data_IF_893618345763
#
_entry.id   IF_893618345763
#
_cell.length_a   1.000
_cell.length_b   1.000
_cell.length_c   1.000
_cell.angle_alpha   90.00
_cell.angle_beta   90.00
_cell.angle_gamma   90.00
#
_symmetry.space_group_name_H-M   'P 1'
#
loop_
_entity.id
_entity.type
_entity.pdbx_description
1 polymer ?
#
# COMPACT_ATOMS: atom_id res chain seq x y z
N UNK A 1 28.91 5.15 -4.10
CA UNK A 1 29.47 4.45 -4.10
C UNK A 1 28.88 3.44 -2.72
N UNK A 2 29.02 3.88 -1.37
CA UNK A 2 28.55 3.27 -0.24
C UNK A 2 27.33 2.76 -0.55
N UNK A 3 26.19 3.27 -1.11
CA UNK A 3 25.07 2.39 -1.64
C UNK A 3 25.14 1.08 -2.17
N UNK A 4 26.22 1.29 -2.97
CA UNK A 4 26.29 -0.12 -4.42
C UNK A 4 27.07 -1.43 -3.10
N UNK A 5 27.48 -0.94 -2.54
CA UNK A 5 28.27 -1.90 -1.51
C UNK A 5 27.52 -2.14 -0.63
N UNK A 6 26.86 -1.72 0.40
CA UNK A 6 25.83 -1.93 1.28
C UNK A 6 24.82 -2.81 0.41
N UNK A 7 24.43 -2.86 -0.91
CA UNK A 7 23.43 -3.44 -1.31
C UNK A 7 24.22 -4.70 -2.13
N UNK A 8 25.71 -5.00 -2.50
CA UNK A 8 25.94 -5.93 -3.41
C UNK A 8 26.78 -6.95 -2.05
N UNK A 9 27.17 -6.56 -1.02
CA UNK A 9 28.24 -7.24 -0.10
C UNK A 9 27.02 -7.82 0.84
N UNK A 10 25.80 -7.25 1.53
CA UNK A 10 25.42 -7.06 2.93
C UNK A 10 24.15 -7.92 2.39
N UNK A 11 22.86 -6.94 1.36
CA UNK A 11 21.55 -7.15 1.42
C UNK A 11 21.42 -7.96 -0.05
N UNK A 12 22.08 -8.00 -0.81
CA UNK A 12 22.04 -9.26 -1.86
C UNK A 12 22.33 -10.89 -1.46
N UNK A 13 23.44 -10.90 -0.79
CA UNK A 13 23.72 -11.79 -0.13
C UNK A 13 23.26 -12.27 1.10
N UNK A 14 22.65 -11.48 1.68
CA UNK A 14 21.77 -12.13 2.69
C UNK A 14 20.32 -12.77 2.54
N UNK A 15 19.84 -11.83 1.31
CA UNK A 15 18.45 -11.82 0.38
C UNK A 15 18.96 -14.45 0.30
N UNK A 16 19.49 -14.36 -0.05
CA UNK A 16 19.93 -15.68 -0.62
C UNK A 16 19.81 -16.64 0.66
N UNK A 17 19.95 -16.24 1.76
CA UNK A 17 19.36 -17.01 3.36
C UNK A 17 18.29 -17.54 2.84
N UNK A 18 18.14 -18.98 3.71
CA UNK A 18 16.39 -19.46 4.03
C UNK A 18 16.07 -18.21 4.64
N UNK A 19 14.77 -18.23 4.59
CA UNK A 19 13.86 -17.01 5.16
C UNK A 19 13.89 -17.66 6.69
N UNK A 20 13.65 -18.36 7.23
CA UNK A 20 13.90 -19.08 8.65
C UNK A 20 15.49 -18.50 9.21
N UNK A 21 16.32 -18.34 8.54
CA UNK A 21 17.57 -18.11 9.49
C UNK A 21 17.83 -16.36 9.03
N UNK A 22 17.24 -16.13 8.07
CA UNK A 22 16.48 -14.19 7.82
C UNK A 22 15.83 -13.71 9.50
N UNK A 23 14.99 -14.91 9.64
CA UNK A 23 14.17 -14.21 10.87
C UNK A 23 14.67 -14.01 11.86
N UNK A 24 15.71 -15.26 12.13
CA UNK A 24 16.70 -15.72 13.40
C UNK A 24 17.16 -14.10 13.76
N UNK A 25 17.73 -13.64 12.23
CA UNK A 25 18.88 -12.61 13.01
C UNK A 25 17.75 -10.99 12.70
N UNK A 26 16.40 -10.73 12.26
CA UNK A 26 15.24 -9.86 12.18
C UNK A 26 15.02 -10.03 13.78
N UNK A 27 14.70 -11.08 14.70
CA UNK A 27 14.52 -11.64 15.70
C UNK A 27 15.48 -10.58 17.23
N UNK A 28 16.63 -11.23 16.24
CA UNK A 28 17.45 -10.18 17.45
C UNK A 28 17.18 -8.73 17.03
N UNK A 29 17.30 -8.19 16.08
CA UNK A 29 16.73 -6.78 15.43
C UNK A 29 15.87 -6.14 16.27
N UNK A 30 14.84 -6.87 16.17
CA UNK A 30 13.60 -6.45 16.47
C UNK A 30 13.85 -6.26 18.27
N UNK A 31 14.60 -6.91 19.02
CA UNK A 31 14.96 -6.56 20.21
C UNK A 31 15.95 -4.97 20.48
N UNK A 32 17.03 -5.31 19.42
CA UNK A 32 17.30 -3.88 19.28
C UNK A 32 16.73 -2.25 19.11
N UNK A 33 15.46 -2.96 18.37
CA UNK A 33 14.75 -1.91 17.91
C UNK A 33 13.68 -1.85 19.31
N UNK A 34 13.26 -2.28 19.63
CA UNK A 34 12.11 -2.60 21.36
C UNK A 34 12.95 -1.57 22.15
N UNK A 35 14.44 -1.77 22.62
CA UNK A 35 15.35 -1.62 23.47
C UNK A 35 16.11 -0.51 23.59
N UNK A 36 16.34 -0.38 22.64
CA UNK A 36 17.91 0.58 22.27
C UNK A 36 17.81 1.54 20.76
N UNK A 37 16.90 1.15 19.87
CA UNK A 37 16.94 1.94 18.85
C UNK A 37 15.45 2.61 18.52
N UNK A 38 14.78 3.55 19.55
CA UNK A 38 13.71 3.65 19.42
C UNK A 38 13.42 4.18 17.64
N UNK A 39 13.00 3.55 16.96
CA UNK A 39 12.85 3.87 15.67
C UNK A 39 11.40 4.61 15.60
N UNK A 40 11.45 5.98 15.27
CA UNK A 40 9.83 6.46 15.26
C UNK A 40 8.96 6.22 16.61
N UNK A 41 9.53 6.17 17.29
CA UNK A 41 8.75 5.56 18.75
C UNK A 41 7.38 6.52 18.76
N UNK A 42 7.78 8.02 18.81
CA UNK A 42 7.39 8.87 19.57
C UNK A 42 5.91 8.55 18.77
N UNK A 43 5.90 8.42 17.21
CA UNK A 43 5.33 8.91 16.10
C UNK A 43 4.43 7.50 16.12
N UNK A 44 4.58 6.50 16.70
CA UNK A 44 4.24 4.74 16.65
C UNK A 44 3.09 5.35 17.46
N UNK A 45 3.72 5.51 18.96
CA UNK A 45 2.37 5.57 20.30
C UNK A 45 1.60 6.75 19.71
N UNK A 46 1.92 8.31 19.43
CA UNK A 46 1.18 9.07 19.32
C UNK A 46 -0.13 8.37 18.26
N UNK A 47 0.30 7.98 16.96
CA UNK A 47 -0.79 7.52 16.50
C UNK A 47 -1.63 6.07 16.91
N UNK A 48 -0.86 5.64 17.44
CA UNK A 48 -1.84 4.42 18.12
C UNK A 48 -2.86 4.80 19.16
N UNK A 49 -2.38 6.21 20.02
CA UNK A 49 -3.48 6.75 21.19
C UNK A 49 -4.28 7.63 20.42
N UNK A 50 -4.11 8.08 19.10
CA UNK A 50 -5.60 8.50 18.70
C UNK A 50 -6.24 8.11 17.90
N UNK A 51 -5.82 6.94 17.48
CA UNK A 51 -6.65 6.20 16.59
C UNK A 51 -7.63 5.26 17.37
N UNK A 52 -6.74 4.71 19.09
CA UNK A 52 -7.42 3.76 19.59
C UNK A 52 -7.45 4.60 21.39
N UNK A 53 -8.58 5.48 21.20
CA UNK A 53 -8.18 6.23 22.67
C UNK A 53 -9.31 5.58 23.47
N UNK A 54 -9.99 4.31 23.16
CA UNK A 54 -10.70 3.34 23.77
C UNK A 54 -10.06 2.52 24.69
N UNK A 55 -8.65 2.12 23.78
CA UNK A 55 -7.85 1.26 24.84
C UNK A 55 -6.80 1.53 25.99
N UNK A 56 -6.82 0.54 26.82
CA UNK A 56 -5.85 1.13 27.51
C UNK A 56 -3.98 0.99 27.31
N UNK A 57 -3.02 1.70 27.70
CA UNK A 57 -2.39 2.19 27.57
C UNK A 57 -1.35 0.49 27.10
N UNK A 58 -1.74 -0.44 28.12
CA UNK A 58 -1.03 -1.64 27.91
C UNK A 58 -1.61 -2.75 26.77
N UNK A 59 -2.47 -2.04 26.11
CA UNK A 59 -2.89 -2.79 24.85
C UNK A 59 -2.71 -1.92 23.70
N UNK A 60 -2.29 -0.51 23.56
CA UNK A 60 -1.57 -0.13 22.97
C UNK A 60 -0.22 -0.42 22.87
N UNK A 61 0.48 -0.64 24.09
CA UNK A 61 1.94 -1.06 23.93
C UNK A 61 1.71 -2.90 23.33
N UNK A 62 1.10 -3.45 23.80
CA UNK A 62 1.03 -4.58 23.00
C UNK A 62 0.83 -4.83 21.58
N UNK A 63 0.25 -3.40 20.72
CA UNK A 63 -0.05 -3.59 19.65
C UNK A 63 1.48 -2.86 19.20
N UNK A 64 2.03 -1.95 19.97
CA UNK A 64 3.11 -1.46 19.37
C UNK A 64 4.47 -2.41 19.22
N UNK A 65 4.58 -3.58 20.03
CA UNK A 65 5.50 -4.53 20.09
C UNK A 65 4.99 -5.18 19.28
N UNK A 66 4.35 -6.03 18.48
CA UNK A 66 3.54 -7.03 17.70
C UNK A 66 3.92 -5.77 16.27
N UNK A 67 3.59 -4.49 16.03
CA UNK A 67 4.21 -3.71 15.22
C UNK A 67 5.59 -3.70 14.62
N UNK A 68 6.43 -3.71 16.19
CA UNK A 68 7.82 -3.33 15.48
C UNK A 68 8.47 -4.80 15.15
N UNK A 69 7.91 -5.75 15.44
CA UNK A 69 7.94 -7.28 15.42
C UNK A 69 7.48 -7.97 13.86
N UNK A 70 6.68 -7.38 13.65
CA UNK A 70 6.02 -7.45 12.44
C UNK A 70 6.75 -6.75 10.74
N UNK A 71 7.77 -5.30 11.54
CA UNK A 71 8.31 -4.40 10.69
C UNK A 71 9.62 -5.12 10.58
N UNK A 72 10.41 -6.09 11.64
CA UNK A 72 11.42 -6.40 11.58
C UNK A 72 11.37 -7.98 10.30
N UNK A 73 10.23 -7.92 10.70
CA UNK A 73 9.74 -9.69 9.82
C UNK A 73 9.97 -9.03 7.98
N UNK A 74 8.83 -7.85 8.03
CA UNK A 74 8.96 -7.08 6.27
C UNK A 74 10.43 -7.02 5.78
N UNK A 75 11.01 -6.77 6.83
CA UNK A 75 13.01 -6.27 6.36
C UNK A 75 13.01 -7.56 5.46
N UNK A 76 13.16 -8.99 6.64
CA UNK A 76 13.84 -9.88 6.11
C UNK A 76 12.85 -10.22 5.13
N UNK A 77 11.89 -9.91 5.08
CA UNK A 77 10.40 -10.37 3.24
C UNK A 77 11.37 -9.57 2.05
N UNK A 78 11.06 -8.22 2.97
CA UNK A 78 12.14 -7.12 2.03
C UNK A 78 13.06 -7.21 1.28
N UNK A 79 14.23 -7.85 1.90
CA UNK A 79 15.03 -8.38 1.40
C UNK A 79 15.24 -9.77 0.71
N UNK A 80 14.32 -11.19 1.07
CA UNK A 80 14.36 -11.96 0.37
C UNK A 80 13.40 -11.68 -0.81
N UNK A 81 12.86 -10.81 -1.20
CA UNK A 81 12.41 -10.39 -2.73
C UNK A 81 13.03 -10.38 -3.57
N UNK A 82 14.38 -9.85 -3.03
CA UNK A 82 15.31 -10.13 -4.40
C UNK A 82 15.72 -11.49 -5.20
N UNK A 83 15.53 -12.40 -4.23
CA UNK A 83 15.90 -13.80 -4.48
C UNK A 83 14.92 -14.59 -4.85
N UNK A 84 14.05 -15.01 -4.12
CA UNK A 84 12.45 -15.62 -4.02
C UNK A 84 12.08 -16.34 -5.52
N UNK A 85 12.23 -17.16 -5.45
CA UNK A 85 11.34 -17.93 -6.70
C UNK A 85 10.03 -17.69 -6.82
N UNK A 86 9.17 -17.49 -7.91
CA UNK A 86 8.25 -17.25 -8.35
C UNK A 86 7.11 -18.92 -7.48
N UNK A 87 7.81 -19.66 -8.08
CA UNK A 87 6.76 -20.60 -7.11
C UNK A 87 6.61 -20.90 -5.51
N UNK A 88 7.63 -20.09 -4.77
CA UNK A 88 7.96 -19.74 -3.33
C UNK A 88 7.25 -19.06 -3.13
N UNK A 89 6.79 -17.68 -3.91
CA UNK A 89 6.34 -16.85 -4.11
C UNK A 89 4.65 -16.79 -4.10
N UNK A 90 4.29 -17.81 -5.18
CA UNK A 90 3.01 -18.15 -5.21
C UNK A 90 2.65 -19.11 -3.80
N UNK A 91 3.59 -19.93 -3.73
CA UNK A 91 3.07 -20.70 -2.40
C UNK A 91 2.95 -19.76 -1.42
N UNK A 92 3.65 -18.90 -0.79
CA UNK A 92 3.34 -17.77 0.28
C UNK A 92 2.73 -16.83 0.86
N UNK A 93 1.94 -16.26 -0.64
CA UNK A 93 1.15 -15.39 -1.17
C UNK A 93 0.12 -15.73 -1.77
N UNK A 94 -0.61 -15.72 -1.66
CA UNK A 94 -2.08 -16.23 -2.21
C UNK A 94 -3.10 -15.56 -2.21
N UNK A 95 -4.06 -15.61 -3.48
CA UNK A 95 -5.64 -15.01 -3.37
C UNK A 95 -6.98 -16.38 -3.26
N UNK A 96 -7.68 -15.80 -1.98
CA UNK A 96 -8.65 -16.51 -1.97
C UNK A 96 -10.08 -16.44 -2.98
N UNK A 97 -9.77 -15.37 -3.25
CA UNK A 97 -11.08 -15.42 -4.23
C UNK A 97 -10.67 -14.28 -5.47
N UNK A 98 -9.75 -15.15 -6.26
CA UNK A 98 -9.07 -14.89 -7.92
C UNK A 98 -10.16 -14.68 -9.06
N UNK A 99 -11.99 -15.02 -8.31
CA UNK A 99 -12.71 -15.26 -9.77
C UNK A 99 -12.89 -13.61 -9.73
N UNK A 100 -12.77 -12.78 -9.29
CA UNK A 100 -13.32 -10.92 -8.72
C UNK A 100 -12.01 -10.59 -9.94
N UNK A 101 -10.88 -10.89 -9.92
CA UNK A 101 -10.24 -10.39 -10.92
C UNK A 101 -10.56 -11.47 -12.29
N UNK A 102 -10.41 -12.55 -12.62
CA UNK A 102 -10.76 -13.00 -13.71
C UNK A 102 -12.19 -12.78 -14.06
N UNK A 103 -13.38 -12.47 -13.38
CA UNK A 103 -14.64 -12.01 -14.13
C UNK A 103 -14.47 -10.53 -15.20
N UNK A 104 -13.43 -9.36 -14.12
CA UNK A 104 -13.68 -7.77 -14.56
C UNK A 104 -12.46 -8.50 -16.12
N UNK A 105 -11.56 -9.34 -15.94
CA UNK A 105 -10.94 -9.19 -17.33
C UNK A 105 -11.33 -10.04 -18.43
N UNK A 106 -12.42 -10.82 -18.01
CA UNK A 106 -13.42 -11.39 -19.12
C UNK A 106 -14.33 -10.32 -20.24
N UNK A 107 -14.66 -9.02 -19.14
CA UNK A 107 -15.14 -8.22 -19.34
C UNK A 107 -14.64 -7.26 -20.06
N UNK A 108 -13.17 -7.53 -20.09
CA UNK A 108 -12.03 -6.66 -20.50
C UNK A 108 -11.71 -5.23 -19.92
N UNK A 109 -12.60 -5.24 -18.67
CA UNK A 109 -12.29 -4.28 -17.93
C UNK A 109 -10.92 -3.89 -17.03
N UNK A 110 -10.21 -2.86 -17.54
CA UNK A 110 -8.93 -2.66 -16.44
C UNK A 110 -9.08 -2.25 -15.29
N UNK A 111 -8.25 -2.66 -14.07
CA UNK A 111 -8.81 -2.46 -12.85
C UNK A 111 -7.73 -1.38 -12.12
N UNK A 112 -8.50 -0.81 -11.09
CA UNK A 112 -7.59 -0.24 -10.12
C UNK A 112 -7.55 -0.65 -8.99
N UNK A 113 -6.55 -1.39 -8.45
CA UNK A 113 -6.33 -2.39 -7.27
C UNK A 113 -5.83 -1.10 -6.12
N UNK A 114 -6.42 -0.91 -5.14
CA UNK A 114 -5.99 0.00 -4.12
C UNK A 114 -6.51 -0.35 -2.82
N UNK A 115 -5.37 -0.08 -2.24
CA UNK A 115 -5.02 -0.88 0.00
C UNK A 115 -4.19 0.67 0.30
N UNK A 116 -3.72 -0.23 1.34
CA UNK A 116 -2.86 0.89 2.43
C UNK A 116 -1.36 -0.07 2.40
N UNK A 117 -0.82 0.66 3.46
CA UNK A 117 0.61 -0.11 3.41
C UNK A 117 0.31 -0.85 4.51
N UNK A 118 0.10 -1.86 4.63
CA UNK A 118 -0.54 -3.55 5.66
C UNK A 118 -0.10 -4.13 5.22
N UNK A 119 0.14 -5.09 6.03
CA UNK A 119 1.39 -6.19 6.16
C UNK A 119 1.88 -6.21 4.61
N UNK A 120 2.42 -7.74 4.07
CA UNK A 120 3.40 -7.28 3.05
C UNK A 120 2.96 -7.21 1.55
N UNK A 121 2.56 -5.69 1.91
CA UNK A 121 2.16 -4.83 0.36
C UNK A 121 3.82 -4.99 -0.74
N UNK A 122 4.66 -5.16 -0.07
CA UNK A 122 5.90 -5.52 -1.23
C UNK A 122 5.88 -6.77 -2.02
N UNK A 123 5.15 -7.94 -1.17
CA UNK A 123 5.14 -9.68 -1.85
C UNK A 123 4.02 -9.29 -2.90
N UNK A 124 2.87 -8.15 -2.80
CA UNK A 124 1.66 -7.75 -3.52
C UNK A 124 2.36 -7.31 -4.80
N UNK A 125 3.32 -5.59 -4.95
CA UNK A 125 3.51 -5.45 -5.54
C UNK A 125 4.20 -6.11 -6.71
N UNK A 126 5.11 -7.17 -6.43
CA UNK A 126 6.30 -8.10 -7.11
C UNK A 126 5.15 -9.19 -7.57
N UNK A 127 4.49 -9.68 -6.75
CA UNK A 127 3.45 -10.89 -7.20
C UNK A 127 2.05 -10.41 -7.96
N UNK A 128 2.24 -9.50 -8.37
CA UNK A 128 0.72 -9.17 -8.93
C UNK A 128 0.68 -9.70 -10.18
N UNK A 129 1.42 -9.65 -11.18
CA UNK A 129 1.50 -9.95 -12.74
C UNK A 129 1.93 -11.70 -12.59
N UNK A 130 1.89 -12.07 -11.22
CA UNK A 130 1.84 -14.03 -11.41
C UNK A 130 0.27 -13.89 -10.93
N UNK A 131 -0.37 -13.42 -10.07
CA UNK A 131 -1.59 -13.57 -9.37
C UNK A 131 -2.92 -13.25 -10.21
N UNK A 132 -2.28 -12.32 -11.31
CA UNK A 132 -3.74 -11.92 -11.89
C UNK A 132 -3.59 -12.15 -13.64
N UNK A 133 -4.53 -12.32 -14.44
CA UNK A 133 -4.10 -12.14 -15.98
C UNK A 133 -3.76 -10.70 -16.27
N UNK A 134 -4.37 -9.68 -16.02
CA UNK A 134 -4.47 -8.29 -16.03
C UNK A 134 -2.96 -8.49 -16.32
N UNK A 135 -2.14 -7.19 -17.10
CA UNK A 135 -0.85 -6.92 -16.91
C UNK A 135 -0.74 -5.59 -15.71
N UNK A 136 0.49 -5.91 -14.90
CA UNK A 136 0.59 -5.70 -13.87
C UNK A 136 1.57 -4.02 -13.91
N UNK A 137 0.69 -2.84 -12.82
CA UNK A 137 1.03 -1.72 -13.51
C UNK A 137 1.11 -0.81 -11.58
N UNK A 138 2.64 -0.27 -11.49
CA UNK A 138 2.77 -0.08 -10.36
C UNK A 138 2.52 1.77 -10.62
N UNK A 139 2.35 2.47 -9.61
CA UNK A 139 2.54 4.12 -10.07
C UNK A 139 3.03 4.11 -8.80
N UNK A 140 4.94 4.88 -9.27
CA UNK A 140 5.47 4.88 -8.02
C UNK A 140 5.87 6.72 -7.77
N UNK A 141 6.33 7.08 -6.75
CA UNK A 141 7.29 8.21 -6.35
C UNK A 141 9.01 8.09 -6.31
N UNK A 142 9.33 8.56 -7.42
CA UNK A 142 11.07 8.25 -7.83
C UNK A 142 11.17 8.49 -5.88
N UNK A 143 12.56 7.67 -5.42
CA UNK A 143 13.43 8.08 -4.11
C UNK A 143 14.37 8.93 -4.26
N UNK A 144 14.65 9.59 -3.34
CA UNK A 144 15.82 10.90 -3.33
C UNK A 144 17.61 10.56 -3.99
N UNK A 145 17.36 8.82 -3.59
CA UNK A 145 18.95 8.36 -4.12
C UNK A 145 18.79 7.68 -5.23
N UNK A 146 19.06 7.86 -6.28
CA UNK A 146 18.75 7.12 -7.68
C UNK A 146 19.26 5.56 -7.68
N UNK A 147 20.18 5.43 -6.76
CA UNK A 147 20.76 4.26 -7.01
C UNK A 147 19.53 3.16 -6.20
N UNK A 148 19.02 3.36 -4.75
CA UNK A 148 17.87 2.75 -4.41
C UNK A 148 16.63 2.68 -5.02
N UNK A 149 16.44 3.87 -5.61
CA UNK A 149 15.31 3.78 -6.66
C UNK A 149 15.48 3.08 -7.69
N UNK A 150 16.37 3.00 -8.56
CA UNK A 150 16.76 1.65 -9.72
C UNK A 150 16.94 0.09 -8.93
N UNK A 151 17.22 0.02 -7.94
CA UNK A 151 17.21 -1.22 -7.12
C UNK A 151 15.60 -1.62 -6.95
N UNK A 152 15.21 -0.89 -6.33
CA UNK A 152 13.52 -1.18 -6.20
C UNK A 152 12.70 -1.40 -6.71
N UNK A 153 12.86 -0.45 -8.30
CA UNK A 153 11.99 -0.84 -9.01
C UNK A 153 12.64 -2.23 -10.16
N UNK A 154 13.94 -2.33 -9.81
CA UNK A 154 14.14 -3.67 -10.39
C UNK A 154 13.57 -4.72 -9.64
N UNK A 155 13.17 -4.73 -8.56
CA UNK A 155 12.59 -5.75 -7.39
C UNK A 155 11.48 -5.88 -7.98
N UNK A 156 10.80 -4.68 -8.07
CA UNK A 156 9.57 -4.85 -8.40
C UNK A 156 9.00 -5.58 -9.26
N UNK A 157 9.55 -5.23 -10.97
CA UNK A 157 9.87 -5.21 -12.07
C UNK A 157 9.98 -6.94 -12.28
N UNK A 158 10.69 -7.48 -11.25
CA UNK A 158 11.01 -8.99 -11.70
C UNK A 158 9.95 -10.00 -12.10
N UNK A 159 8.95 -10.00 -12.03
CA UNK A 159 8.06 -11.03 -12.56
C UNK A 159 7.00 -10.10 -13.79
N UNK A 160 7.09 -8.99 -13.91
CA UNK A 160 6.73 -8.70 -15.12
C UNK A 160 5.91 -6.99 -14.59
N UNK A 161 6.26 -6.59 -13.61
CA UNK A 161 5.39 -5.81 -13.51
C UNK A 161 6.23 -3.98 -13.91
N UNK A 162 4.42 -3.50 -14.87
CA UNK A 162 5.28 -2.03 -15.28
C UNK A 162 5.27 -1.10 -13.69
N UNK A 163 6.24 -0.25 -14.16
CA UNK A 163 6.81 0.62 -12.83
C UNK A 163 6.78 2.24 -13.50
N UNK A 164 5.39 2.21 -13.64
CA UNK A 164 5.41 4.07 -14.47
C UNK A 164 5.93 5.05 -13.00
N UNK A 165 6.18 6.18 -13.40
CA UNK A 165 6.37 7.33 -12.77
C UNK A 165 4.62 8.33 -12.15
N UNK A 166 4.77 8.60 -11.57
CA UNK A 166 3.52 9.30 -11.25
C UNK A 166 3.07 10.99 -11.96
N UNK A 167 4.68 11.68 -12.63
CA UNK A 167 4.44 12.65 -13.38
C UNK A 167 3.80 12.15 -15.07
N UNK A 168 4.16 11.15 -15.58
CA UNK A 168 3.95 10.28 -16.56
C UNK A 168 3.14 9.40 -16.86
N UNK A 169 1.80 9.33 -15.88
CA UNK A 169 0.98 8.39 -15.71
C UNK A 169 -0.29 8.72 -16.49
N UNK A 170 -0.60 9.88 -17.04
CA UNK A 170 -1.94 10.67 -17.88
C UNK A 170 -0.97 9.98 -19.12
N UNK A 171 0.18 10.48 -19.93
CA UNK A 171 1.00 9.96 -21.18
C UNK A 171 0.74 8.45 -21.26
N UNK A 172 1.13 7.71 -20.37
CA UNK A 172 1.14 6.07 -20.20
C UNK A 172 -0.20 5.70 -20.49
N UNK A 173 -1.47 5.79 -19.54
CA UNK A 173 -2.58 5.37 -19.93
C UNK A 173 -3.54 5.72 -21.12
N UNK A 174 -3.16 6.98 -21.68
CA UNK A 174 -3.97 7.34 -23.25
C UNK A 174 -3.04 6.57 -24.15
N UNK A 175 -2.27 6.20 -23.95
CA UNK A 175 -1.22 5.34 -24.85
C UNK A 175 -1.39 3.71 -24.81
N UNK A 176 -1.61 2.97 -23.05
CA UNK A 176 -1.88 1.77 -23.52
C UNK A 176 -3.21 1.15 -23.62
N UNK A 177 -3.00 -0.06 -24.34
CA UNK A 177 -3.92 -0.47 -25.24
C UNK A 177 -4.17 -1.91 -24.40
N UNK A 178 -3.72 -1.99 -23.19
CA UNK A 178 -3.17 -3.65 -22.81
C UNK A 178 -4.31 -3.58 -21.32
N UNK A 179 -4.88 -4.57 -21.35
CA UNK A 179 -6.07 -4.47 -20.07
C UNK A 179 -5.37 -4.88 -18.54
N UNK A 180 -5.28 -3.29 -17.61
CA UNK A 180 -3.86 -3.39 -16.85
C UNK A 180 -4.71 -3.53 -15.70
N UNK A 181 -4.19 -4.42 -14.22
CA UNK A 181 -4.40 -4.14 -12.91
C UNK A 181 -3.29 -2.46 -12.72
N UNK A 182 -3.69 -1.80 -12.14
CA UNK A 182 -3.21 -0.40 -11.51
C UNK A 182 -3.47 -0.61 -9.94
N UNK A 183 -1.97 -0.69 -9.56
CA UNK A 183 -1.55 -0.83 -8.15
C UNK A 183 -1.00 0.19 -7.71
N UNK A 184 -2.05 0.97 -6.39
CA UNK A 184 -1.87 2.14 -5.55
C UNK A 184 -2.09 1.92 -4.20
N UNK A 185 -1.26 2.35 -3.68
CA UNK A 185 -1.37 2.64 -1.83
C UNK A 185 -1.55 4.10 -1.85
N UNK A 186 -3.00 4.11 -1.06
CA UNK A 186 -3.51 5.53 -0.45
C UNK A 186 -3.65 6.31 0.53
N UNK A 187 -2.94 5.00 1.40
CA UNK A 187 -3.07 5.44 2.77
C UNK A 187 -1.99 6.67 3.58
N UNK A 188 -0.93 6.72 2.51
CA UNK A 188 -0.17 8.27 3.22
C UNK A 188 -0.61 9.70 2.89
N UNK A 189 0.03 10.37 3.90
CA UNK A 189 -0.35 11.32 3.98
C UNK A 189 -0.33 12.23 2.80
N UNK A 190 -1.23 13.17 2.25
CA UNK A 190 -1.18 14.14 0.74
C UNK A 190 -0.12 15.13 0.86
N UNK A 191 0.45 15.65 -0.18
CA UNK A 191 1.69 16.30 -0.13
C UNK A 191 0.72 17.65 0.03
N UNK A 192 -0.30 17.65 -0.31
CA UNK A 192 -1.07 19.64 -0.10
C UNK A 192 -2.59 19.22 -0.03
N UNK A 193 -2.44 19.90 1.22
CA UNK A 193 -4.00 20.01 2.34
C UNK A 193 -5.18 20.76 1.28
N UNK A 194 -4.75 20.81 0.16
CA UNK A 194 -5.98 22.09 -0.45
C UNK A 194 -6.09 20.66 -1.63
N UNK A 195 -5.45 19.54 -1.81
CA UNK A 195 -5.84 18.86 -3.85
C UNK A 195 -5.78 17.49 -3.04
N UNK A 196 -6.49 17.46 -1.80
CA UNK A 196 -6.92 16.20 -1.06
C UNK A 196 -8.32 16.03 -0.85
N UNK A 197 -8.85 14.41 -0.86
CA UNK A 197 -10.08 14.22 -0.07
C UNK A 197 -10.01 14.21 1.05
N UNK A 198 -11.08 15.27 2.43
CA UNK A 198 -10.86 15.24 3.60
C UNK A 198 -11.63 14.03 4.05
N UNK A 199 -11.73 13.11 4.60
CA UNK A 199 -12.47 12.47 5.64
C UNK A 199 -12.52 12.25 7.03
N UNK A 200 -12.57 11.12 8.08
CA UNK A 200 -12.35 10.89 8.96
C UNK A 200 -11.72 9.42 8.69
N UNK A 201 -10.89 9.24 9.48
CA UNK A 201 -10.00 8.26 9.59
C UNK A 201 -9.57 7.28 10.89
N UNK A 202 -9.83 6.32 11.43
CA UNK A 202 -9.34 5.56 12.84
C UNK A 202 -9.17 7.32 13.92
N UNK A 203 -10.65 7.61 14.04
CA UNK A 203 -10.81 8.98 15.03
C UNK A 203 -10.51 9.90 15.13
N UNK A 204 -9.50 10.36 13.38
CA UNK A 204 -8.71 11.58 13.18
C UNK A 204 -9.15 12.05 11.95
N UNK A 205 -9.67 13.77 11.55
CA UNK A 205 -9.83 13.97 10.79
C UNK A 205 -8.36 14.09 9.43
N UNK A 206 -8.53 13.78 8.47
CA UNK A 206 -7.39 13.68 7.67
C UNK A 206 -7.55 13.62 5.90
N UNK A 207 -6.53 14.24 5.15
CA UNK A 207 -6.74 14.20 4.22
C UNK A 207 -6.19 12.97 3.65
N UNK A 208 -6.97 12.55 2.46
CA UNK A 208 -6.87 11.50 1.77
C UNK A 208 -6.58 11.71 0.04
N UNK A 209 -5.55 10.60 -0.46
CA UNK A 209 -5.14 10.81 -1.70
C UNK A 209 -6.19 10.41 -2.65
N UNK A 210 -6.61 11.83 -3.56
CA UNK A 210 -7.85 11.55 -4.37
C UNK A 210 -7.48 11.22 -5.97
N UNK A 211 -6.15 10.98 -6.14
CA UNK A 211 -5.72 10.72 -7.41
C UNK A 211 -6.30 9.10 -7.80
N UNK A 212 -6.47 7.98 -6.89
CA UNK A 212 -6.94 6.79 -7.05
C UNK A 212 -8.33 7.16 -7.89
N UNK A 213 -9.34 7.64 -7.43
CA UNK A 213 -11.18 8.10 -7.98
C UNK A 213 -10.88 8.90 -9.02
N UNK A 214 -9.71 9.64 -9.38
CA UNK A 214 -9.67 10.33 -10.57
C UNK A 214 -9.21 9.32 -11.66
N UNK A 215 -8.33 8.97 -11.83
CA UNK A 215 -7.55 7.47 -12.48
C UNK A 215 -9.24 6.62 -12.73
N UNK A 216 -9.85 6.23 -11.36
CA UNK A 216 -10.56 5.36 -11.73
C UNK A 216 -11.64 6.15 -13.05
N UNK A 217 -12.30 7.29 -12.50
CA UNK A 217 -13.65 7.31 -13.75
C UNK A 217 -12.65 8.09 -14.73
N UNK A 218 -11.47 8.71 -15.03
CA UNK A 218 -10.80 9.23 -16.60
C UNK A 218 -10.38 7.79 -17.28
N UNK A 219 -10.18 6.88 -16.74
CA UNK A 219 -9.87 5.56 -17.53
C UNK A 219 -10.45 4.51 -17.34
N UNK A 220 -12.07 4.76 -16.77
CA UNK A 220 -12.91 3.58 -16.74
C UNK A 220 -12.33 2.84 -16.22
N UNK A 221 -11.82 2.39 -14.87
CA UNK A 221 -11.15 1.53 -14.24
C UNK A 221 -12.13 0.69 -13.36
N UNK A 222 -12.51 -0.67 -13.15
CA UNK A 222 -13.04 -1.11 -12.40
C UNK A 222 -12.18 -0.83 -11.05
N UNK A 223 -12.77 -0.65 -9.67
CA UNK A 223 -12.42 -0.45 -8.62
C UNK A 223 -12.26 -1.10 -7.74
N UNK A 224 -11.38 -2.12 -7.28
CA UNK A 224 -11.10 -3.34 -6.25
C UNK A 224 -10.60 -2.78 -5.21
N UNK A 225 -10.04 -3.07 -4.03
CA UNK A 225 -9.97 -3.46 -2.63
C UNK A 225 -9.35 -4.56 -2.26
N UNK A 226 -7.90 -4.47 -2.02
CA UNK A 226 -7.35 -6.09 -1.86
C UNK A 226 -6.68 -5.31 -0.32
N UNK A 227 -7.53 -6.83 0.61
CA UNK A 227 -6.44 -6.52 2.08
C UNK A 227 -5.41 -8.25 2.35
N UNK A 228 -4.72 -7.80 2.83
CA UNK A 228 -3.68 -8.88 2.94
C UNK A 228 -3.62 -9.53 4.17
N UNK A 229 -3.66 -10.99 4.47
CA UNK A 229 -4.27 -11.20 5.77
C UNK A 229 -2.99 -11.93 5.73
N UNK A 230 -2.31 -12.05 7.23
CA UNK A 230 -1.10 -13.11 7.68
C UNK A 230 -1.68 -13.91 8.25
N UNK A 231 -1.58 -15.19 7.19
CA UNK A 231 -2.01 -16.64 7.88
C UNK A 231 -0.50 -17.07 8.89
N UNK A 232 0.56 -16.78 8.85
CA UNK A 232 1.77 -17.33 9.72
C UNK A 232 2.74 -16.49 9.09
N UNK A 233 3.46 -16.71 9.78
CA UNK A 233 5.12 -15.79 9.63
C UNK A 233 5.43 -16.05 8.02
N UNK A 234 5.71 -14.80 7.15
CA UNK A 234 5.98 -15.48 5.96
C UNK A 234 4.96 -15.82 5.00
N UNK A 235 4.11 -15.91 5.45
CA UNK A 235 2.76 -16.95 4.12
C UNK A 235 1.15 -16.09 4.65
N UNK A 236 1.26 -15.31 3.88
CA UNK A 236 -0.08 -14.42 3.52
C UNK A 236 -0.97 -14.80 2.20
N UNK A 237 -2.41 -14.33 2.91
CA UNK A 237 -3.73 -14.67 1.73
C UNK A 237 -3.86 -13.01 1.57
N UNK A 238 -4.60 -13.07 0.97
CA UNK A 238 -4.84 -11.93 -0.14
C UNK A 238 -6.53 -11.94 -0.44
N UNK A 239 -7.63 -10.86 0.26
CA UNK A 239 -8.80 -10.97 -0.22
C UNK A 239 -9.34 -9.87 -1.07
N UNK A 240 -10.06 -10.22 -2.19
CA UNK A 240 -10.15 -9.11 -2.87
C UNK A 240 -11.61 -8.07 -2.65
N UNK A 241 -12.01 -7.03 -2.70
CA UNK A 241 -13.30 -6.51 -2.71
C UNK A 241 -14.37 -5.11 -3.74
N UNK A 242 -14.48 -5.97 -4.76
CA UNK A 242 -14.79 -5.56 -5.44
C UNK A 242 -15.71 -3.91 -5.23
N UNK A 243 -15.33 -2.59 -5.53
CA UNK A 243 -16.09 -1.56 -4.84
C UNK A 243 -16.48 -0.89 -6.01
N UNK A 244 -16.92 -1.30 -7.24
CA UNK A 244 -16.94 -0.57 -8.47
C UNK A 244 -16.63 -1.54 -9.86
N UNK A 245 -17.16 -1.87 -10.52
CA UNK A 245 -16.88 -1.88 -11.98
C UNK A 245 -17.33 -1.10 -13.01
N UNK A 246 -18.10 -0.10 -12.67
CA UNK A 246 -18.35 1.58 -13.53
C UNK A 246 -18.26 2.81 -11.81
N UNK A 247 -17.00 2.98 -12.24
CA UNK A 247 -16.75 4.42 -11.60
C UNK A 247 -18.11 5.34 -12.05
N UNK A 248 -18.53 5.71 -13.14
CA UNK A 248 -19.43 6.80 -13.28
C UNK A 248 -20.66 6.71 -12.53
N UNK A 249 -20.89 5.23 -12.61
CA UNK A 249 -22.45 5.24 -11.51
C UNK A 249 -21.78 6.22 -10.00
N UNK A 250 -20.58 6.43 -9.64
CA UNK A 250 -20.65 6.79 -8.30
C UNK A 250 -20.35 7.99 -8.39
N UNK A 251 -21.00 9.34 -6.77
CA UNK A 251 -20.26 10.32 -6.65
C UNK A 251 -19.33 10.55 -6.74
N UNK A 252 -18.82 12.26 -6.18
CA UNK A 252 -17.75 12.59 -5.50
C UNK A 252 -17.35 11.92 -4.30
N UNK A 253 -16.49 11.08 -4.61
CA UNK A 253 -15.52 10.42 -2.68
C UNK A 253 -16.08 9.63 -2.50
N UNK A 254 -17.01 8.65 -2.91
CA UNK A 254 -17.75 7.50 -2.90
C UNK A 254 -16.67 6.42 -2.97
N UNK A 255 -16.15 6.52 -4.02
CA UNK A 255 -14.73 5.73 -4.21
C UNK A 255 -13.39 5.49 -3.17
N UNK A 256 -13.61 6.61 -2.83
CA UNK A 256 -12.69 7.53 -2.17
C UNK A 256 -12.84 7.03 -0.35
N UNK A 257 -14.21 7.37 0.19
CA UNK A 257 -14.53 6.84 1.19
C UNK A 257 -14.54 5.57 1.47
N UNK A 258 -14.91 4.65 0.32
CA UNK A 258 -15.01 3.11 0.08
C UNK A 258 -13.77 2.16 0.82
N UNK A 259 -12.87 2.29 0.03
CA UNK A 259 -11.23 2.47 0.01
C UNK A 259 -10.78 2.26 1.42
N UNK A 260 -11.04 4.07 2.11
CA UNK A 260 -10.29 4.29 3.38
C UNK A 260 -11.11 3.72 4.45
N UNK A 261 -12.48 3.28 4.39
CA UNK A 261 -13.89 2.40 5.32
C UNK A 261 -12.65 1.42 5.62
N UNK A 262 -12.98 0.71 4.45
CA UNK A 262 -12.09 -0.57 4.19
C UNK A 262 -10.90 -1.28 4.27
N UNK A 263 -9.92 -0.22 4.12
CA UNK A 263 -8.34 0.01 5.17
C UNK A 263 -8.77 0.24 6.73
N UNK A 264 -9.57 1.17 7.11
CA UNK A 264 -9.94 1.13 8.62
C UNK A 264 -10.71 -0.05 9.49
N UNK A 265 -11.20 -0.73 8.77
CA UNK A 265 -11.94 -1.71 9.22
C UNK A 265 -10.88 -2.80 9.25
N UNK A 266 -10.32 -3.23 8.29
CA UNK A 266 -9.08 -4.06 7.87
C UNK A 266 -7.69 -3.42 9.51
N UNK A 267 -7.84 -2.32 9.67
CA UNK A 267 -6.87 -2.05 10.66
C UNK A 267 -7.19 -2.48 11.73
N UNK A 268 -8.56 -1.90 12.03
CA UNK A 268 -9.22 -2.62 13.33
C UNK A 268 -9.61 -4.24 13.56
N UNK A 269 -9.25 -4.98 13.04
CA UNK A 269 -9.64 -5.97 12.94
C UNK A 269 -8.10 -6.51 13.77
N UNK A 270 -6.80 -6.20 12.90
CA UNK A 270 -5.33 -6.73 13.09
C UNK A 270 -4.82 -5.29 13.02
N UNK A 271 -4.42 -4.78 14.08
CA UNK A 271 -3.84 -2.99 14.38
C UNK A 271 -2.76 -3.40 14.06
N UNK A 272 -2.09 -4.18 14.47
CA UNK A 272 -0.40 -4.43 14.32
C UNK A 272 0.21 -4.47 12.84
N UNK A 273 -0.68 -4.57 12.34
CA UNK A 273 -0.25 -4.61 10.99
C UNK A 273 0.06 -3.95 9.73
N UNK A 274 -0.16 -2.42 10.16
CA UNK A 274 -0.60 -1.16 9.39
C UNK A 274 0.93 -0.41 10.00
N UNK A 275 1.54 0.53 9.16
CA UNK A 275 2.85 0.85 8.83
C UNK A 275 2.26 2.29 9.85
N UNK A 276 2.28 1.73 11.08
CA UNK A 276 1.94 3.05 12.33
C UNK A 276 3.79 4.14 12.49
N UNK A 277 4.91 4.00 11.65
CA UNK A 277 5.79 4.63 11.95
C UNK A 277 5.34 5.90 10.97
N UNK A 278 4.64 5.81 9.94
CA UNK A 278 4.30 7.41 9.03
C UNK A 278 3.08 8.12 10.16
N UNK A 279 4.09 9.60 9.37
CA UNK A 279 3.02 10.32 9.90
C UNK A 279 1.68 10.83 9.04
N UNK A 280 1.57 10.40 9.61
CA UNK A 280 0.10 9.87 8.55
C UNK A 280 -1.02 11.41 9.01
N UNK A 281 -1.08 12.15 9.85
CA UNK A 281 -1.81 13.20 10.37
C UNK A 281 -0.67 14.01 10.29
N UNK A 282 0.06 14.49 9.70
CA UNK A 282 0.92 15.97 9.57
C UNK A 282 0.16 16.84 8.69
N UNK A 283 -0.89 16.38 8.05
CA UNK A 283 -2.10 17.93 7.09
C UNK A 283 -2.46 18.26 8.10
N UNK A 284 -2.66 19.65 7.86
CA UNK A 284 -3.75 20.54 8.90
C UNK A 284 -5.10 20.73 8.27
N UNK A 285 -6.22 20.42 8.79
CA UNK A 285 -7.47 21.17 8.27
C UNK A 285 -7.68 22.54 7.45
N UNK A 286 -7.90 22.51 6.00
CA UNK A 286 -8.04 23.79 5.75
C UNK A 286 -9.07 24.76 6.55
N UNK A 287 -8.82 26.08 7.19
CA UNK A 287 -9.81 26.84 7.30
C UNK A 287 -11.69 27.10 6.87
N UNK A 288 -11.34 26.59 5.52
CA UNK A 288 -12.31 27.03 4.01
C UNK A 288 -12.35 25.30 3.92
N UNK A 289 -12.17 24.33 4.38
CA UNK A 289 -12.71 22.96 3.96
C UNK A 289 -13.81 23.02 3.27
N UNK A 290 -15.13 23.38 3.80
CA UNK A 290 -16.16 22.94 3.31
C UNK A 290 -15.92 24.10 1.87
N UNK A 291 -16.23 24.93 1.61
CA UNK A 291 -15.98 25.72 0.45
C UNK A 291 -15.10 24.91 -0.91
N UNK A 292 -13.78 24.15 -0.46
CA UNK A 292 -12.71 23.72 -1.20
C UNK A 292 -13.67 22.64 -1.54
N UNK A 293 -14.46 21.45 -0.81
CA UNK A 293 -14.92 20.02 -1.01
C UNK A 293 -16.45 20.43 -1.97
N UNK A 294 -17.25 21.88 -2.30
CA UNK A 294 -18.08 22.08 -3.35
C UNK A 294 -17.25 22.27 -4.33
N UNK A 295 -16.13 23.31 -4.50
CA UNK A 295 -15.47 23.72 -5.11
C UNK A 295 -14.58 22.30 -6.08
N UNK A 296 -14.17 21.59 -5.32
CA UNK A 296 -13.75 20.21 -6.32
C UNK A 296 -15.01 19.14 -6.13
N UNK A 297 -15.86 18.86 -6.01
CA UNK A 297 -17.06 18.24 -6.26
C UNK A 297 -17.58 18.55 -7.57
N UNK A 298 -17.88 20.50 -7.70
CA UNK A 298 -18.61 20.80 -9.34
C UNK A 298 -17.80 20.81 -10.05
N UNK A 299 -16.52 20.83 -9.91
CA UNK A 299 -15.13 20.56 -10.74
C UNK A 299 -14.69 18.88 -11.62
N UNK A 300 -15.52 18.10 -10.13
CA UNK A 300 -15.31 16.57 -10.30
C UNK A 300 -16.47 16.29 -11.85
N UNK A 301 -18.07 16.92 -11.12
CA UNK A 301 -19.01 16.73 -11.61
C UNK A 301 -18.89 17.32 -13.15
N UNK A 302 -18.33 18.17 -13.65
CA UNK A 302 -18.61 19.13 -14.75
C UNK A 302 -17.24 18.16 -15.73
N UNK A 303 -16.61 17.55 -14.74
CA UNK A 303 -15.61 16.58 -15.73
C UNK A 303 -16.10 15.40 -16.33
N UNK A 304 -16.86 14.47 -15.02
CA UNK A 304 -17.17 13.15 -15.45
C UNK A 304 -18.68 12.89 -15.14
N UNK A 305 -19.68 14.01 -14.80
CA UNK A 305 -21.07 13.47 -14.45
C UNK A 305 -21.41 14.72 -15.57
#
# INVERSE_FOLDING_TARGET
>A
MFSALAYYLLIYPASLLPLRLMYFFTDFFYLLLISILPYRRKVVRKNLKNSFPEKSEKERRKIERKFYRHLTDLLAEGAKNLSISKKNLKKRFRVENPEVMEELYKKKKSVLLVSGHYNNWEWMITSQNLLFPHQAVGIGMPLSNGFWDKKLNERRARFGMKIIHSKITHDFFKKNKDIIATLVLADQSPGDSNRCYWTSFLNQKTGVLFGPEMLANEYDQAVVYFNIKKVRRGYYSIHLHEITDNPSQLTYGQITEKHTQLLEETIKEEPAFWLWSHKRWKRQVPENLDALRESHEKKFNERFR
#
